data_IF_547914626102
#
_entry.id   IF_547914626102
#
_cell.length_a   1.000
_cell.length_b   1.000
_cell.length_c   1.000
_cell.angle_alpha   90.00
_cell.angle_beta   90.00
_cell.angle_gamma   90.00
#
_symmetry.space_group_name_H-M   'P 1'
#
loop_
_entity.id
_entity.type
_entity.pdbx_description
1 polymer ?
#
# COMPACT_ATOMS: atom_id res chain seq x y z
N UNK A 1 -4.55 -18.84 2.50
CA UNK A 1 -4.46 -17.94 2.17
C UNK A 1 -2.99 -17.28 2.17
N UNK A 2 -3.43 -15.90 1.43
CA UNK A 2 -2.43 -15.41 0.74
C UNK A 2 -1.50 -15.05 1.67
N UNK A 3 0.00 -14.73 1.67
CA UNK A 3 1.11 -14.36 2.43
C UNK A 3 0.89 -12.45 1.75
N UNK A 4 0.77 -11.87 2.66
CA UNK A 4 1.06 -10.71 2.45
C UNK A 4 1.95 -9.76 3.07
N UNK A 5 3.20 -9.13 2.20
CA UNK A 5 4.00 -8.17 2.67
C UNK A 5 3.65 -7.04 2.17
N UNK A 6 3.92 -6.49 3.52
CA UNK A 6 3.84 -4.54 3.65
C UNK A 6 5.35 -4.07 3.74
N UNK A 7 5.57 -3.35 2.75
CA UNK A 7 6.57 -2.77 3.02
C UNK A 7 6.42 -1.60 3.53
N UNK A 8 6.60 -1.19 4.34
CA UNK A 8 6.38 0.09 5.24
C UNK A 8 7.45 0.91 5.39
N UNK A 9 7.02 2.41 5.56
CA UNK A 9 8.41 3.31 5.28
C UNK A 9 7.77 4.67 5.66
N UNK A 10 8.23 4.93 7.11
CA UNK A 10 7.50 5.84 8.07
C UNK A 10 8.27 6.55 8.58
N UNK A 11 9.49 8.00 7.99
CA UNK A 11 10.44 8.31 8.60
C UNK A 11 10.23 9.28 9.77
N UNK A 12 9.45 9.15 10.64
CA UNK A 12 9.28 9.50 11.94
C UNK A 12 7.63 8.56 12.47
N UNK A 13 8.10 7.14 12.48
CA UNK A 13 6.93 6.38 12.64
C UNK A 13 6.38 6.55 14.44
N UNK A 14 7.72 7.34 15.54
CA UNK A 14 7.09 7.44 16.60
C UNK A 14 6.49 8.46 17.00
N UNK A 15 6.01 9.61 15.83
CA UNK A 15 5.32 10.83 15.51
C UNK A 15 3.77 10.52 15.31
N UNK A 16 3.87 9.49 14.58
CA UNK A 16 2.63 8.72 13.62
C UNK A 16 1.39 8.32 13.78
N UNK A 17 0.64 9.09 14.85
CA UNK A 17 -0.77 7.81 15.57
C UNK A 17 -1.63 7.20 14.57
N UNK A 18 -1.80 7.71 13.15
CA UNK A 18 -2.67 7.26 12.04
C UNK A 18 -2.15 5.40 12.00
N UNK A 19 -0.40 6.11 11.45
CA UNK A 19 0.10 4.61 10.94
C UNK A 19 0.05 3.06 12.22
N UNK A 20 0.48 4.49 13.64
CA UNK A 20 0.39 3.09 14.38
C UNK A 20 -1.27 2.31 15.07
N UNK A 21 -2.27 3.22 14.84
CA UNK A 21 -3.42 2.41 14.78
C UNK A 21 -3.51 1.86 13.39
N UNK A 22 -3.01 2.08 12.32
CA UNK A 22 -3.08 0.88 10.96
C UNK A 22 -2.95 -0.56 11.37
N UNK A 23 -1.11 -0.57 11.79
CA UNK A 23 -0.42 -1.43 11.89
C UNK A 23 -0.68 -2.27 13.24
N UNK A 24 -1.34 -1.59 14.12
CA UNK A 24 -1.69 -2.15 15.63
C UNK A 24 -3.11 -2.78 15.14
N UNK A 25 -3.82 -2.58 14.18
CA UNK A 25 -5.18 -3.08 13.67
C UNK A 25 -4.73 -4.61 13.10
N UNK A 26 -3.36 -5.00 12.84
CA UNK A 26 -2.81 -5.84 11.96
C UNK A 26 -2.92 -7.16 12.94
N UNK A 27 -2.33 -6.92 14.38
CA UNK A 27 -2.02 -7.55 15.13
C UNK A 27 -2.97 -9.26 15.18
N UNK A 28 -1.91 -10.14 15.26
CA UNK A 28 -2.44 -11.65 15.40
C UNK A 28 -2.98 -11.97 13.91
N UNK A 29 -2.66 -11.53 13.12
CA UNK A 29 -2.52 -11.53 11.30
C UNK A 29 -1.44 -12.92 10.93
N UNK A 30 -0.99 -13.95 11.09
CA UNK A 30 0.46 -14.68 11.32
C UNK A 30 0.96 -14.41 9.54
N UNK A 31 -0.15 -14.19 9.10
CA UNK A 31 -0.34 -14.57 7.11
C UNK A 31 0.89 -13.00 6.71
N UNK A 32 0.85 -11.72 7.63
CA UNK A 32 1.05 -10.43 7.48
C UNK A 32 2.68 -10.44 7.82
N UNK A 33 3.56 -10.15 6.75
CA UNK A 33 4.88 -9.52 7.41
C UNK A 33 4.87 -8.07 7.26
N UNK A 34 5.26 -7.43 8.22
CA UNK A 34 5.86 -5.81 8.20
C UNK A 34 7.03 -5.76 7.87
N UNK A 35 7.08 -5.57 7.12
CA UNK A 35 8.85 -5.08 7.18
C UNK A 35 8.49 -3.69 7.23
N UNK A 36 9.47 -2.80 8.00
CA UNK A 36 9.73 -1.86 7.98
C UNK A 36 10.97 -1.04 7.34
N UNK A 37 11.07 -0.33 6.12
CA UNK A 37 12.38 -0.41 5.55
C UNK A 37 13.21 0.82 6.45
N UNK A 38 12.74 1.76 6.80
CA UNK A 38 13.59 2.88 7.99
C UNK A 38 13.95 1.74 9.09
N UNK A 39 13.65 0.96 9.67
CA UNK A 39 14.24 0.01 10.73
C UNK A 39 15.14 -1.16 10.53
N UNK A 40 15.06 -1.51 8.77
CA UNK A 40 16.19 -2.60 8.27
C UNK A 40 17.11 -1.79 7.93
N UNK A 41 17.06 -0.39 7.13
CA UNK A 41 18.21 0.09 6.35
C UNK A 41 18.39 1.31 6.73
N UNK A 42 18.77 1.72 7.88
CA UNK A 42 19.01 3.33 8.50
C UNK A 42 19.34 4.47 7.71
N UNK A 43 20.88 3.39 7.06
CA UNK A 43 21.74 4.27 6.27
C UNK A 43 21.22 3.88 4.51
N UNK A 44 19.91 3.56 4.03
CA UNK A 44 20.00 3.32 3.06
C UNK A 44 20.47 2.19 2.42
N UNK A 45 21.65 1.35 2.78
CA UNK A 45 21.96 0.77 1.86
C UNK A 45 21.41 -0.66 2.16
N UNK A 46 20.41 -1.27 0.93
CA UNK A 46 19.35 -1.90 1.10
C UNK A 46 20.03 -3.29 0.65
N UNK A 47 19.66 -4.08 1.43
CA UNK A 47 20.09 -5.71 0.89
C UNK A 47 19.24 -6.09 -0.51
N UNK A 48 19.53 -6.25 -1.90
CA UNK A 48 18.45 -6.57 -2.78
C UNK A 48 18.22 -8.02 -2.11
N UNK A 49 19.21 -8.37 -2.48
CA UNK A 49 18.90 -10.24 -2.50
C UNK A 49 17.88 -10.77 -1.28
N UNK A 50 17.51 -10.01 -0.04
CA UNK A 50 16.94 -10.45 1.12
C UNK A 50 15.34 -9.37 1.17
N UNK A 51 15.31 -8.37 0.20
CA UNK A 51 14.41 -7.58 -0.65
C UNK A 51 13.47 -8.77 -1.92
N UNK A 52 14.46 -9.67 -2.40
CA UNK A 52 13.86 -10.11 -3.65
C UNK A 52 13.31 -11.23 -2.77
N UNK A 53 13.76 -12.31 -1.85
CA UNK A 53 13.55 -13.70 -1.28
C UNK A 53 11.96 -13.28 -0.50
N UNK A 54 11.97 -11.78 0.04
CA UNK A 54 10.42 -11.47 0.47
C UNK A 54 9.66 -11.40 -0.26
N UNK A 55 9.99 -10.54 -1.56
CA UNK A 55 9.12 -10.62 -2.60
C UNK A 55 8.29 -11.64 -3.34
N UNK A 56 9.24 -12.90 -3.40
CA UNK A 56 8.69 -14.43 -3.66
C UNK A 56 8.50 -15.01 -2.80
N UNK A 57 8.60 -14.94 -1.41
CA UNK A 57 7.93 -15.42 -0.78
C UNK A 57 6.20 -15.17 -0.22
N UNK A 58 6.10 -13.92 -0.54
CA UNK A 58 4.89 -13.45 -0.32
C UNK A 58 3.33 -13.37 -2.25
N UNK A 59 2.55 -13.60 -2.02
CA UNK A 59 1.42 -13.46 -2.99
C UNK A 59 1.13 -12.22 -3.33
N UNK A 60 0.87 -10.86 -2.55
CA UNK A 60 -0.09 -9.96 -2.43
C UNK A 60 1.31 -8.94 -1.66
N UNK A 61 1.23 -7.25 -2.38
CA UNK A 61 2.82 -6.41 -1.80
C UNK A 61 1.89 -5.41 -1.35
N UNK A 62 2.13 -4.79 -0.71
CA UNK A 62 1.61 -3.48 0.11
C UNK A 62 2.66 -2.57 0.23
N UNK A 63 2.50 -1.36 -0.60
CA UNK A 63 3.36 -0.15 0.19
C UNK A 63 2.99 0.78 0.90
N UNK A 64 3.29 0.56 2.42
CA UNK A 64 2.66 1.44 3.04
C UNK A 64 2.95 2.71 3.52
N UNK A 65 3.10 4.24 3.39
CA UNK A 65 3.88 4.94 3.75
C UNK A 65 2.75 6.40 3.37
N UNK A 66 3.16 7.64 4.21
CA UNK A 66 3.12 8.87 4.48
C UNK A 66 2.97 9.81 2.59
N UNK A 67 1.79 10.11 2.53
CA UNK A 67 2.27 10.66 1.10
C UNK A 67 2.89 12.28 1.60
N UNK A 68 4.20 12.32 1.17
CA UNK A 68 4.84 13.69 1.83
C UNK A 68 5.23 14.33 0.78
N UNK A 69 4.55 15.75 0.47
CA UNK A 69 5.42 16.30 -0.96
C UNK A 69 4.80 15.61 -1.79
N UNK A 70 3.26 14.93 -1.73
CA UNK A 70 2.98 14.37 -2.92
C UNK A 70 3.40 12.90 -3.76
N UNK A 71 4.25 12.33 -2.68
CA UNK A 71 5.19 10.89 -3.12
C UNK A 71 5.08 10.37 -1.99
N UNK A 72 5.91 8.73 -2.39
CA UNK A 72 6.47 8.26 -1.16
C UNK A 72 7.62 8.67 -0.50
N UNK A 73 8.23 7.97 1.01
CA UNK A 73 9.16 8.32 1.18
C UNK A 73 10.79 8.29 0.36
N UNK A 74 11.67 8.84 0.33
CA UNK A 74 13.14 8.39 -0.14
C UNK A 74 13.33 6.87 -0.19
N UNK A 75 12.97 6.25 0.99
CA UNK A 75 13.36 4.77 0.83
C UNK A 75 13.27 4.05 -0.22
N UNK A 76 11.34 4.64 -0.14
CA UNK A 76 10.66 3.10 -1.20
C UNK A 76 11.01 3.58 -2.58
N UNK A 77 11.50 4.70 -2.74
CA UNK A 77 12.09 4.84 -4.21
C UNK A 77 12.97 4.66 -4.45
N UNK A 78 14.37 4.45 -3.40
CA UNK A 78 15.38 3.97 -3.48
C UNK A 78 15.43 2.43 -3.93
N UNK A 79 14.43 2.07 -2.72
CA UNK A 79 14.39 0.16 -2.67
C UNK A 79 13.88 0.07 -4.10
N UNK A 80 12.90 0.79 -4.85
CA UNK A 80 12.12 0.54 -6.13
C UNK A 80 13.59 0.35 -7.17
N UNK A 81 14.63 1.49 -7.28
CA UNK A 81 15.48 1.46 -8.20
C UNK A 81 16.30 0.38 -8.07
N UNK A 82 16.62 -0.18 -7.06
CA UNK A 82 17.74 -1.43 -6.55
C UNK A 82 17.09 -2.95 -6.60
N UNK A 83 15.62 -2.99 -5.97
CA UNK A 83 15.25 -4.48 -5.97
C UNK A 83 14.19 -4.65 -6.98
N UNK A 84 13.90 -3.71 -7.79
CA UNK A 84 12.77 -4.05 -8.98
C UNK A 84 13.62 -3.74 -10.20
N UNK A 85 14.83 -4.33 -10.44
CA UNK A 85 16.18 -4.12 -11.65
C UNK A 85 16.10 -4.95 -12.84
N UNK A 86 16.06 -4.42 -14.21
CA UNK A 86 15.86 -5.03 -15.43
C UNK A 86 16.72 -6.52 -15.39
N UNK A 87 15.76 -7.14 -15.51
CA UNK A 87 16.84 -8.97 -15.84
C UNK A 87 16.04 -9.79 -14.51
N UNK A 88 15.49 -8.96 -13.59
CA UNK A 88 15.22 -9.29 -12.53
C UNK A 88 13.43 -9.46 -12.12
N UNK A 89 13.03 -7.97 -12.29
CA UNK A 89 11.65 -7.70 -12.37
C UNK A 89 10.93 -7.19 -13.66
N UNK A 90 11.53 -6.81 -14.63
CA UNK A 90 11.27 -6.45 -15.38
C UNK A 90 12.47 -7.09 -16.79
N UNK A 91 11.48 -6.78 -18.09
CA UNK A 91 12.42 -7.21 -19.43
C UNK A 91 12.27 -8.70 -19.93
N UNK A 92 13.12 -8.93 -20.64
CA UNK A 92 12.83 -9.96 -21.36
C UNK A 92 12.98 -11.47 -20.40
N UNK A 93 12.26 -12.26 -20.22
CA UNK A 93 12.49 -13.54 -19.41
C UNK A 93 11.94 -13.19 -17.89
N UNK A 94 12.00 -11.95 -17.54
CA UNK A 94 11.66 -11.33 -16.18
C UNK A 94 10.22 -11.89 -16.10
N UNK A 95 10.16 -12.83 -15.27
CA UNK A 95 8.59 -13.40 -14.84
C UNK A 95 8.03 -13.23 -13.33
N UNK A 96 9.74 -12.70 -12.41
CA UNK A 96 9.07 -12.83 -10.72
C UNK A 96 8.07 -12.08 -10.65
N UNK A 97 7.67 -11.55 -10.40
CA UNK A 97 6.71 -10.17 -10.00
C UNK A 97 5.37 -10.66 -10.89
N UNK A 98 5.45 -11.18 -11.85
CA UNK A 98 4.07 -11.40 -12.82
C UNK A 98 2.67 -11.82 -12.18
N UNK A 99 2.04 -11.18 -12.11
CA UNK A 99 0.41 -11.36 -11.54
C UNK A 99 0.18 -11.29 -10.39
N UNK A 100 1.22 -10.69 -9.69
CA UNK A 100 1.01 -10.50 -7.48
C UNK A 100 0.18 -9.43 -7.86
N UNK A 101 -0.73 -9.58 -7.12
CA UNK A 101 -1.48 -7.86 -6.56
C UNK A 101 -0.62 -6.89 -5.73
N UNK A 102 -0.63 -5.60 -6.11
CA UNK A 102 0.12 -4.63 -5.56
C UNK A 102 -0.86 -3.70 -5.46
N UNK A 103 -0.74 -2.66 -4.12
CA UNK A 103 -1.66 -2.00 -4.17
C UNK A 103 -0.62 -0.26 -2.80
N UNK A 104 -1.46 0.35 -3.05
CA UNK A 104 -0.11 1.29 -1.87
C UNK A 104 -1.25 1.50 -0.61
N UNK A 105 -0.72 1.84 0.63
CA UNK A 105 -1.78 1.99 1.88
C UNK A 105 -1.25 3.89 1.95
N UNK A 106 -2.24 4.68 1.90
CA UNK A 106 -1.46 6.12 2.11
C UNK A 106 -1.63 6.79 3.33
N UNK A 107 -1.28 7.25 3.77
CA UNK A 107 -1.82 8.54 5.11
C UNK A 107 -1.54 9.80 4.51
N UNK A 108 -2.37 10.69 4.43
CA UNK A 108 -2.46 12.11 4.18
C UNK A 108 -2.87 12.78 5.29
N UNK A 109 -2.31 14.40 5.11
CA UNK A 109 -3.29 14.91 6.18
C UNK A 109 -4.32 16.14 5.48
N UNK A 110 -3.77 16.18 4.07
CA UNK A 110 -4.96 16.54 3.42
C UNK A 110 -6.74 15.70 3.43
N UNK A 111 -7.60 16.56 3.04
CA UNK A 111 -8.72 16.03 3.01
C UNK A 111 -9.29 15.26 1.59
N UNK A 112 -10.39 14.41 1.14
CA UNK A 112 -10.70 13.79 0.30
C UNK A 112 -11.55 15.10 -0.97
N UNK A 113 -11.66 15.78 -0.49
CA UNK A 113 -11.86 17.28 -1.09
C UNK A 113 -10.83 17.62 -1.50
N UNK A 114 -9.90 18.39 -0.75
CA UNK A 114 -8.59 18.64 -1.57
C UNK A 114 -7.68 17.78 -2.42
N UNK A 115 -8.09 16.60 -2.62
CA UNK A 115 -7.28 16.08 -4.10
C UNK A 115 -8.62 15.76 -4.86
N UNK A 116 -9.59 16.29 -4.73
CA UNK A 116 -10.45 16.07 -6.09
C UNK A 116 -10.14 16.63 -6.95
N UNK A 117 -10.84 16.37 -8.18
CA UNK A 117 -10.39 17.40 -9.72
C UNK A 117 -11.31 18.50 -8.94
N UNK A 118 -10.41 20.13 -9.32
CA UNK A 118 -10.27 21.26 -8.94
C UNK A 118 -10.37 21.66 -7.39
N UNK A 119 -10.08 20.62 -6.76
CA UNK A 119 -9.64 20.78 -5.45
C UNK A 119 -8.48 21.27 -5.18
N UNK A 120 -7.73 21.88 -3.64
CA UNK A 120 -6.26 22.38 -3.37
C UNK A 120 -5.28 22.07 -4.10
N UNK A 121 -4.99 20.54 -4.16
CA UNK A 121 -3.83 20.11 -4.60
C UNK A 121 -4.25 19.86 -6.79
N UNK A 122 -4.79 20.12 -6.88
CA UNK A 122 -4.90 19.67 -8.21
C UNK A 122 -5.11 18.70 -9.23
N UNK A 123 -4.32 17.66 -8.29
CA UNK A 123 -4.46 16.45 -9.13
C UNK A 123 -5.43 15.38 -7.65
N UNK A 124 -5.59 14.48 -8.33
CA UNK A 124 -6.15 13.42 -7.24
C UNK A 124 -5.39 12.56 -6.81
N UNK A 125 -5.39 11.65 -5.85
CA UNK A 125 -4.63 10.66 -5.00
C UNK A 125 -3.80 9.38 -6.43
N UNK A 126 -4.94 8.69 -7.08
CA UNK A 126 -4.49 8.12 -8.01
C UNK A 126 -3.60 8.92 -9.21
N UNK A 127 -4.14 9.90 -9.14
CA UNK A 127 -3.13 10.92 -10.65
C UNK A 127 -1.63 10.61 -9.73
N UNK A 128 -1.41 11.55 -8.76
CA UNK A 128 -0.55 11.47 -7.94
C UNK A 128 0.46 9.65 -8.09
N UNK A 129 -0.51 8.48 -8.17
CA UNK A 129 0.47 7.63 -7.98
C UNK A 129 0.83 6.81 -9.60
N UNK A 130 0.29 7.33 -10.75
CA UNK A 130 0.92 6.88 -11.99
C UNK A 130 2.29 6.63 -11.89
N UNK A 131 3.03 7.30 -11.66
CA UNK A 131 4.86 6.65 -11.88
C UNK A 131 4.61 5.46 -11.01
N UNK A 132 4.01 5.22 -9.97
CA UNK A 132 4.27 3.42 -9.12
C UNK A 132 3.46 3.01 -9.74
N UNK A 133 1.77 3.36 -10.20
CA UNK A 133 1.58 2.19 -11.11
C UNK A 133 2.37 1.71 -12.28
N UNK A 134 2.85 2.89 -13.05
CA UNK A 134 3.34 2.71 -14.15
C UNK A 134 5.00 1.39 -13.91
N UNK A 135 5.33 1.85 -12.86
CA UNK A 135 6.67 0.67 -11.82
C UNK A 135 5.88 -0.83 -12.17
N UNK A 136 4.81 -0.58 -11.51
CA UNK A 136 4.43 -1.92 -11.04
C UNK A 136 3.77 -2.52 -12.08
N UNK A 137 3.65 -2.06 -13.46
CA UNK A 137 2.79 -2.55 -14.77
C UNK A 137 4.25 -3.02 -15.55
N UNK A 138 5.05 -2.42 -15.56
CA UNK A 138 6.65 -2.60 -16.22
C UNK A 138 7.00 -4.24 -15.82
N UNK A 139 6.96 -4.30 -14.36
CA UNK A 139 6.59 -5.24 -13.92
C UNK A 139 5.64 -6.34 -13.92
N UNK A 140 5.01 -6.06 -14.57
CA UNK A 140 3.88 -7.12 -14.92
C UNK A 140 3.18 -7.50 -13.99
N UNK A 141 3.10 -6.67 -12.97
CA UNK A 141 2.25 -7.31 -11.39
C UNK A 141 0.61 -6.18 -11.60
N UNK A 142 -0.03 -6.61 -10.86
CA UNK A 142 -1.63 -6.10 -10.83
C UNK A 142 -1.95 -5.08 -9.79
N UNK A 143 -1.58 -4.00 -10.45
CA UNK A 143 -2.34 -2.78 -9.69
C UNK A 143 -3.29 -2.52 -9.01
N UNK A 144 -3.70 -2.44 -8.13
CA UNK A 144 -4.77 -2.42 -7.58
C UNK A 144 -5.60 -1.28 -6.88
N UNK A 145 -6.36 -0.21 -6.70
CA UNK A 145 -6.48 1.48 -5.89
C UNK A 145 -6.19 1.28 -4.78
N UNK A 146 -5.38 2.48 -4.38
CA UNK A 146 -5.10 2.35 -3.19
C UNK A 146 -6.04 2.17 -2.28
N UNK A 147 -5.81 2.16 -0.71
CA UNK A 147 -6.31 1.92 0.88
C UNK A 147 -5.95 3.53 1.09
N UNK A 148 -6.44 4.84 1.53
CA UNK A 148 -5.93 6.14 1.74
C UNK A 148 -6.96 6.58 3.00
N UNK A 149 -6.11 6.87 3.47
CA UNK A 149 -6.70 7.80 5.07
C UNK A 149 -6.32 9.25 4.85
N UNK A 150 -7.49 10.09 4.51
CA UNK A 150 -7.60 11.00 4.51
C UNK A 150 -6.85 12.16 5.95
N UNK A 151 -7.00 13.22 5.96
CA UNK A 151 -7.48 14.23 6.62
C UNK A 151 -6.87 13.84 8.14
N UNK A 152 -5.63 13.32 8.22
CA UNK A 152 -5.17 12.56 9.76
C UNK A 152 -5.06 13.16 11.05
N UNK A 153 -4.77 15.07 10.71
CA UNK A 153 -4.59 15.55 11.89
C UNK A 153 -6.20 15.85 12.81
N UNK A 154 -7.53 15.52 11.95
CA UNK A 154 -8.42 15.67 12.22
C UNK A 154 -9.67 14.47 12.79
N UNK A 155 -8.34 12.96 12.79
CA UNK A 155 -9.19 11.51 12.65
C UNK A 155 -9.33 11.75 14.27
N UNK A 156 -10.36 11.59 14.91
CA UNK A 156 -10.89 10.79 16.35
C UNK A 156 -10.18 9.82 16.77
N UNK A 157 -10.36 9.53 17.43
CA UNK A 157 -9.38 7.71 17.71
C UNK A 157 -10.37 7.05 17.31
N UNK A 158 -12.01 6.76 17.71
CA UNK A 158 -12.90 6.10 17.03
C UNK A 158 -13.07 6.33 15.65
N UNK A 159 -12.71 7.33 14.43
CA UNK A 159 -12.16 6.99 13.64
C UNK A 159 -11.10 6.49 12.89
N UNK A 160 -9.72 6.60 13.62
CA UNK A 160 -8.59 5.68 13.52
C UNK A 160 -9.34 4.28 13.95
N UNK A 161 -9.50 4.01 14.60
CA UNK A 161 -10.49 2.49 14.97
C UNK A 161 -10.84 1.84 13.98
N UNK A 162 -12.11 2.43 13.00
CA UNK A 162 -12.53 2.55 12.04
C UNK A 162 -11.77 2.21 10.92
N UNK A 163 -10.88 2.95 10.47
CA UNK A 163 -9.75 3.13 9.13
C UNK A 163 -8.66 1.30 9.88
N UNK A 164 -8.49 1.34 10.77
CA UNK A 164 -7.64 0.22 11.12
C UNK A 164 -8.52 -1.23 11.09
N UNK A 165 -9.79 -1.04 10.97
CA UNK A 165 -10.75 -2.53 11.04
C UNK A 165 -11.07 -2.06 9.30
N UNK A 166 -11.06 -1.55 8.81
CA UNK A 166 -11.76 -1.04 7.19
C UNK A 166 -10.09 -1.83 6.71
N UNK A 167 -8.86 -1.49 7.00
CA UNK A 167 -7.66 -1.69 6.18
C UNK A 167 -7.59 -3.37 6.61
N UNK A 168 -7.57 -3.78 8.23
CA UNK A 168 -7.40 -5.19 8.45
C UNK A 168 -8.60 -5.86 7.55
N UNK A 169 -10.02 -5.84 7.33
CA UNK A 169 -10.64 -6.29 6.54
C UNK A 169 -10.23 -6.35 4.99
N UNK A 170 -9.71 -5.38 4.13
CA UNK A 170 -9.08 -5.30 2.69
C UNK A 170 -8.18 -6.28 2.90
N UNK A 171 -7.39 -6.86 3.69
CA UNK A 171 -5.85 -7.37 3.81
C UNK A 171 -6.79 -8.93 3.82
N UNK A 172 -8.07 -9.40 4.52
CA UNK A 172 -8.37 -10.61 4.92
C UNK A 172 -8.96 -10.99 3.46
N UNK A 173 -9.82 -10.01 3.27
CA UNK A 173 -10.26 -10.30 1.58
C UNK A 173 -9.36 -10.71 0.55
N UNK A 174 -8.05 -10.05 0.93
CA UNK A 174 -6.86 -9.91 -0.58
C UNK A 174 -6.27 -11.39 -0.23
N UNK A 175 -6.04 -11.80 0.74
CA UNK A 175 -5.58 -13.27 1.54
C UNK A 175 -6.65 -14.44 0.75
N UNK A 176 -7.68 -14.43 0.33
CA UNK A 176 -8.36 -14.95 0.13
C UNK A 176 -8.44 -15.55 -1.91
N UNK A 177 -7.35 -14.71 -2.20
CA UNK A 177 -7.72 -14.31 -3.79
C UNK A 177 -9.22 -13.81 -4.53
N UNK A 178 -9.58 -12.43 -3.93
CA UNK A 178 -11.11 -12.48 -4.74
C UNK A 178 -10.72 -12.25 -6.06
N UNK A 179 -11.60 -12.31 -6.75
CA UNK A 179 -11.60 -11.71 -7.94
C UNK A 179 -11.14 -10.02 -8.47
N UNK A 180 -10.19 -10.10 -9.16
CA UNK A 180 -8.97 -8.47 -9.47
C UNK A 180 -9.64 -7.15 -10.01
N UNK A 181 -10.68 -8.03 -11.32
CA UNK A 181 -11.66 -7.15 -11.98
C UNK A 181 -12.60 -6.70 -10.84
N UNK A 182 -13.12 -7.24 -9.90
CA UNK A 182 -14.37 -6.59 -8.81
C UNK A 182 -13.50 -5.41 -8.49
N UNK A 183 -12.47 -5.63 -8.07
CA UNK A 183 -11.59 -4.36 -7.64
C UNK A 183 -11.53 -2.82 -8.27
N UNK A 184 -10.74 -3.29 -9.19
CA UNK A 184 -10.14 -2.84 -10.07
C UNK A 184 -11.28 -1.10 -10.51
N UNK A 185 -12.69 -1.36 -10.47
CA UNK A 185 -13.55 -0.49 -11.11
C UNK A 185 -13.57 0.38 -9.62
N UNK A 186 -13.06 0.45 -9.02
CA UNK A 186 -13.21 1.68 -7.36
C UNK A 186 -12.23 2.26 -7.65
N UNK A 187 -12.76 3.74 -6.99
CA UNK A 187 -11.41 4.38 -7.20
C UNK A 187 -9.98 4.43 -5.59
N UNK A 188 -10.78 3.84 -5.09
CA UNK A 188 -9.89 3.36 -3.13
C UNK A 188 -10.92 2.15 -2.72
N UNK A 189 -9.65 1.16 -2.09
CA UNK A 189 -10.37 0.12 -1.51
C UNK A 189 -11.01 0.33 -0.65
N UNK A 190 -11.05 1.63 0.29
CA UNK A 190 -11.81 2.07 0.92
C UNK A 190 -13.40 1.81 0.47
N UNK A 191 -13.75 2.04 -0.76
CA UNK A 191 -14.78 2.59 -1.37
C UNK A 191 -15.62 0.95 -1.35
N UNK A 192 -14.20 0.13 -2.09
CA UNK A 192 -14.80 -1.44 -2.41
C UNK A 192 -15.22 -2.10 -1.04
N UNK A 193 -14.51 -2.02 0.18
CA UNK A 193 -14.59 -2.73 1.62
C UNK A 193 -16.31 -2.46 1.89
N UNK A 194 -16.22 -0.99 1.63
CA UNK A 194 -17.75 -0.58 2.12
C UNK A 194 -18.91 -0.44 1.11
N UNK A 195 -18.64 -0.91 -0.03
CA UNK A 195 -19.46 -1.68 -0.79
C UNK A 195 -19.92 -3.04 -0.37
N UNK A 196 -18.94 -3.63 -0.14
CA UNK A 196 -18.69 -5.31 0.04
C UNK A 196 -19.60 -4.91 1.71
N UNK A 197 -19.48 -4.31 2.94
CA UNK A 197 -20.39 -4.44 3.98
C UNK A 197 -21.68 -4.32 4.20
N UNK A 198 -21.99 -3.42 2.84
CA UNK A 198 -23.30 -2.71 2.48
C UNK A 198 -24.36 -4.03 1.94
N UNK A 199 -23.71 -5.00 1.62
CA UNK A 199 -23.90 -6.05 0.79
C UNK A 199 -24.12 -7.38 1.63
N UNK A 200 -23.38 -7.30 2.67
CA UNK A 200 -23.34 -8.77 4.05
C UNK A 200 -24.06 -7.96 5.00
N UNK A 201 -24.83 -6.63 5.25
CA UNK A 201 -25.41 -6.19 5.94
C UNK A 201 -26.77 -6.69 5.69
N UNK A 202 -27.54 -7.70 7.16
CA UNK A 202 -28.70 -8.04 6.72
C UNK A 202 -29.92 -6.97 6.42
#
# INVERSE_FOLDING_TARGET
>A
MNNILILFAHPRFENSRTNRSLLAGLRGLEWVTIHDLYEQYPDFNIDVARERELLLAHQVIVWHYPLYLYGPPAIIKQWMDLVLEHGWAHGQGSYNLERKPIFATITTGGTRASYARGGFNRYTIPELLYPLEQATHLCRMDWLPPFVVQGTYRLTDGMLADCADQYRQILLKLAQSPPLEQIRGYEFLNDWISALNRKEAP
#
